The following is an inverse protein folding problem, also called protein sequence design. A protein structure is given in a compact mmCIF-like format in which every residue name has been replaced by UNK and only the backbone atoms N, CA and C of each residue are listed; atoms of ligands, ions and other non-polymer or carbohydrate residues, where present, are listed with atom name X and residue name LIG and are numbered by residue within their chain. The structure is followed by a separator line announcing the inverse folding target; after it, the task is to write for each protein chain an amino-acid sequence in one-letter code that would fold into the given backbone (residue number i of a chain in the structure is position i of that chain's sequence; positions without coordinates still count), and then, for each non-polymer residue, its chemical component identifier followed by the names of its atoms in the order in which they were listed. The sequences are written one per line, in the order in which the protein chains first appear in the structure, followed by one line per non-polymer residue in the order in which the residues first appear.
data_IF_123834377026
#
_entry.id   IF_123834377026
#
_cell.length_a   1.000
_cell.length_b   1.000
_cell.length_c   1.000
_cell.angle_alpha   90.00
_cell.angle_beta   90.00
_cell.angle_gamma   90.00
#
_symmetry.space_group_name_H-M   'P 1'
#
loop_
_entity.id
_entity.type
_entity.pdbx_description
1 polymer ?
#
# COMPACT_ATOMS: atom_id res chain seq x y z
N UNK A 1 -72.06 0.71 -52.54
CA UNK A 1 -71.00 0.41 -53.35
C UNK A 1 -69.90 -0.51 -52.66
N UNK A 2 -69.53 -1.54 -53.35
CA UNK A 2 -68.00 -2.30 -53.06
C UNK A 2 -67.27 -2.26 -51.66
N UNK A 3 -67.63 -3.38 -50.45
CA UNK A 3 -66.77 -4.83 -50.89
C UNK A 3 -65.27 -4.30 -50.54
N UNK A 4 -64.65 -4.66 -49.41
CA UNK A 4 -63.57 -4.96 -49.30
C UNK A 4 -63.68 -6.02 -48.40
N UNK A 5 -63.15 -7.35 -47.74
CA UNK A 5 -63.11 -8.08 -46.82
C UNK A 5 -61.47 -8.77 -46.75
N UNK A 6 -60.43 -8.25 -45.88
CA UNK A 6 -59.51 -8.94 -45.74
C UNK A 6 -59.04 -9.21 -44.30
N UNK A 7 -58.46 -10.43 -44.07
CA UNK A 7 -57.91 -11.83 -43.44
C UNK A 7 -57.06 -10.67 -42.41
N UNK A 8 -57.20 -11.87 -41.30
CA UNK A 8 -56.20 -11.78 -40.52
C UNK A 8 -54.66 -11.43 -40.50
N UNK A 9 -53.90 -11.40 -39.54
CA UNK A 9 -52.30 -11.64 -39.31
C UNK A 9 -51.98 -11.39 -38.18
N UNK A 10 -52.46 -11.92 -36.93
CA UNK A 10 -51.42 -12.10 -35.99
C UNK A 10 -50.18 -12.86 -36.05
N UNK A 11 -49.18 -12.29 -35.87
CA UNK A 11 -47.68 -12.30 -35.87
C UNK A 11 -47.50 -12.33 -34.51
N UNK A 12 -47.74 -13.34 -33.70
CA UNK A 12 -46.82 -14.04 -32.56
C UNK A 12 -45.33 -13.67 -32.22
N UNK A 13 -44.77 -12.78 -32.63
CA UNK A 13 -43.15 -12.87 -32.03
C UNK A 13 -42.89 -13.96 -30.55
N UNK A 14 -42.24 -15.06 -30.82
CA UNK A 14 -41.61 -15.71 -29.74
C UNK A 14 -40.40 -14.93 -29.88
N UNK A 15 -40.21 -14.30 -28.54
CA UNK A 15 -39.12 -13.76 -27.79
C UNK A 15 -38.18 -14.86 -27.42
N UNK A 16 -37.41 -15.45 -28.29
CA UNK A 16 -36.36 -16.32 -27.31
C UNK A 16 -35.45 -15.29 -26.45
N UNK A 17 -35.70 -15.77 -25.13
CA UNK A 17 -35.06 -15.61 -23.86
C UNK A 17 -33.34 -16.18 -24.08
N UNK A 18 -32.87 -15.57 -24.99
CA UNK A 18 -31.14 -16.27 -24.74
C UNK A 18 -31.20 -15.49 -23.25
N UNK A 19 -31.16 -16.96 -22.75
CA UNK A 19 -30.16 -17.20 -21.07
C UNK A 19 -28.28 -16.76 -21.83
N UNK A 20 -28.33 -15.75 -21.48
CA UNK A 20 -26.81 -15.26 -21.64
C UNK A 20 -25.91 -16.03 -20.24
N UNK A 21 -25.97 -17.27 -19.75
CA UNK A 21 -24.75 -17.65 -19.30
C UNK A 21 -23.85 -17.22 -19.11
N UNK A 22 -23.44 -16.07 -18.16
CA UNK A 22 -22.36 -15.41 -17.93
C UNK A 22 -21.25 -16.71 -17.34
N UNK A 23 -20.62 -16.86 -18.59
CA UNK A 23 -19.68 -17.83 -17.44
C UNK A 23 -18.38 -17.07 -16.77
N UNK A 24 -18.60 -17.62 -15.25
CA UNK A 24 -17.88 -16.95 -14.09
C UNK A 24 -16.86 -16.77 -14.75
N UNK A 25 -15.94 -15.34 -14.99
CA UNK A 25 -14.54 -15.39 -15.22
C UNK A 25 -13.94 -16.46 -14.32
N UNK A 26 -12.67 -16.87 -14.73
CA UNK A 26 -12.20 -17.68 -13.58
C UNK A 26 -11.83 -17.38 -12.69
N UNK A 27 -11.74 -17.92 -11.52
CA UNK A 27 -11.62 -16.16 -9.67
C UNK A 27 -10.09 -16.30 -10.23
N UNK A 28 -9.44 -15.53 -10.49
CA UNK A 28 -7.97 -14.56 -10.27
C UNK A 28 -8.12 -15.68 -9.00
N UNK A 29 -7.20 -16.24 -8.79
CA UNK A 29 -6.79 -17.14 -7.66
C UNK A 29 -6.42 -16.01 -6.39
N UNK A 30 -7.44 -16.80 -5.74
CA UNK A 30 -7.08 -15.22 -4.19
C UNK A 30 -5.50 -15.53 -3.42
N UNK A 31 -4.96 -14.66 -3.87
CA UNK A 31 -3.34 -14.81 -3.18
C UNK A 31 -2.64 -14.24 -2.18
N UNK A 32 -4.60 -13.87 -1.18
CA UNK A 32 -4.27 -13.18 0.36
C UNK A 32 -4.47 -11.43 0.04
N UNK A 33 -4.79 -11.32 1.29
CA UNK A 33 -5.13 -10.16 1.59
C UNK A 33 -4.51 -9.49 2.69
N UNK A 34 -4.37 -8.25 2.55
CA UNK A 34 -4.16 -7.21 3.21
C UNK A 34 -5.35 -6.31 3.44
N UNK A 35 -5.24 -6.13 5.20
CA UNK A 35 -6.38 -5.28 6.05
C UNK A 35 -6.14 -4.59 6.72
N UNK A 36 -6.49 -3.69 7.67
CA UNK A 36 -6.31 -3.12 8.44
C UNK A 36 -6.90 -1.78 8.45
N UNK A 37 -8.01 -1.94 9.88
CA UNK A 37 -9.08 -0.48 10.20
C UNK A 37 -8.43 0.43 10.98
N UNK A 38 -6.93 0.38 11.44
CA UNK A 38 -5.89 1.58 11.93
C UNK A 38 -6.74 1.78 13.94
N UNK A 39 -6.75 0.34 14.42
CA UNK A 39 -7.37 -0.03 15.79
C UNK A 39 -6.19 0.23 16.81
N UNK A 40 -5.17 1.16 16.41
CA UNK A 40 -3.99 1.28 17.53
C UNK A 40 -3.97 2.63 18.44
N UNK A 41 -3.40 2.52 19.29
CA UNK A 41 -3.42 3.43 20.54
C UNK A 41 -2.43 4.54 20.46
N UNK A 42 -1.20 4.74 19.55
CA UNK A 42 -0.64 5.84 19.29
C UNK A 42 0.45 5.13 17.96
N UNK A 43 1.37 5.71 18.11
CA UNK A 43 2.46 5.86 17.26
C UNK A 43 3.94 5.05 17.76
N UNK A 44 3.49 4.43 18.91
CA UNK A 44 4.53 3.90 19.97
C UNK A 44 3.69 2.87 20.56
N UNK A 45 2.42 2.32 19.50
CA UNK A 45 2.03 0.99 19.39
C UNK A 45 2.94 -0.36 19.20
N UNK A 46 3.36 -1.29 19.88
CA UNK A 46 3.82 -2.08 19.60
C UNK A 46 3.68 -3.02 17.80
N UNK A 47 2.09 -3.13 18.09
CA UNK A 47 0.96 -3.42 17.50
C UNK A 47 1.46 -3.16 15.74
N UNK A 48 1.14 -1.57 15.95
CA UNK A 48 1.52 -0.87 14.55
C UNK A 48 2.85 -1.43 13.77
N UNK A 49 3.82 -1.42 14.61
CA UNK A 49 5.06 -2.29 14.45
C UNK A 49 5.23 -3.60 13.57
N UNK A 50 4.55 -4.61 14.41
CA UNK A 50 4.48 -5.58 14.41
C UNK A 50 3.30 -5.93 13.12
N UNK A 51 2.55 -5.21 12.83
CA UNK A 51 1.55 -5.62 11.77
C UNK A 51 2.29 -4.80 10.25
N UNK A 52 3.65 -4.63 10.33
CA UNK A 52 4.38 -3.98 9.28
C UNK A 52 4.29 -2.49 9.06
N UNK A 53 3.94 -1.93 9.99
CA UNK A 53 3.92 -0.29 9.65
C UNK A 53 5.26 0.27 9.88
N UNK A 54 5.56 1.33 9.67
CA UNK A 54 6.58 2.29 9.99
C UNK A 54 6.47 3.60 9.94
N UNK A 55 5.97 4.77 10.96
CA UNK A 55 6.05 5.92 11.19
C UNK A 55 7.39 6.78 10.64
N UNK A 56 7.36 6.99 9.53
CA UNK A 56 9.21 8.05 9.35
C UNK A 56 9.25 9.29 10.58
N UNK A 57 10.41 8.77 10.77
CA UNK A 57 11.54 9.64 11.65
C UNK A 57 12.23 10.08 11.14
N UNK A 58 13.06 9.98 10.08
CA UNK A 58 14.19 10.33 9.12
C UNK A 58 13.72 11.37 8.20
N UNK A 59 14.76 12.86 8.40
CA UNK A 59 14.69 13.99 7.43
C UNK A 59 14.73 13.49 5.69
N UNK A 60 14.30 14.43 4.96
CA UNK A 60 14.59 13.98 3.37
C UNK A 60 13.43 14.47 2.61
N UNK A 61 13.56 14.23 1.52
CA UNK A 61 12.55 14.76 0.34
C UNK A 61 10.99 13.83 0.87
N UNK A 62 9.81 14.30 0.13
CA UNK A 62 9.31 15.54 -0.70
C UNK A 62 9.74 16.95 0.27
N UNK A 63 9.21 18.09 -0.14
CA UNK A 63 9.06 18.38 0.26
C UNK A 63 9.87 20.24 0.90
N UNK A 64 9.44 20.87 2.01
CA UNK A 64 10.23 22.28 2.71
C UNK A 64 11.62 21.68 2.90
N UNK A 65 12.67 22.29 2.39
CA UNK A 65 14.26 21.66 3.32
C UNK A 65 14.52 22.49 4.25
N UNK A 66 14.27 21.02 5.31
CA UNK A 66 14.41 21.55 6.95
C UNK A 66 13.55 21.03 7.27
N UNK A 67 12.94 20.69 7.27
CA UNK A 67 11.46 20.06 7.53
C UNK A 67 11.61 18.97 7.80
N UNK A 68 10.82 18.14 9.66
CA UNK A 68 11.00 17.20 10.50
C UNK A 68 9.86 16.20 9.56
N UNK A 69 10.46 14.99 9.24
CA UNK A 69 9.03 14.37 9.34
C UNK A 69 9.11 13.02 10.92
N UNK A 70 8.14 13.10 11.46
CA UNK A 70 8.09 13.14 12.82
C UNK A 70 6.65 11.65 13.54
N UNK A 71 6.92 10.91 13.91
CA UNK A 71 6.35 9.81 14.41
C UNK A 71 5.06 10.29 15.24
N UNK A 72 5.46 11.61 15.98
CA UNK A 72 4.82 11.80 16.72
C UNK A 72 3.51 12.57 16.10
N UNK A 73 3.66 12.71 15.05
CA UNK A 73 2.33 13.06 14.18
C UNK A 73 1.34 12.34 13.69
N UNK A 74 1.57 11.19 13.60
CA UNK A 74 0.78 9.96 13.25
C UNK A 74 -0.17 9.30 14.77
N UNK A 75 -1.44 9.81 14.85
CA UNK A 75 -2.31 9.33 15.74
C UNK A 75 -3.37 8.51 15.60
N UNK A 76 -3.98 8.26 16.74
CA UNK A 76 -5.14 7.21 16.37
C UNK A 76 -6.44 7.55 16.99
N UNK A 77 -6.89 8.79 16.80
CA UNK A 77 -8.07 9.21 17.39
C UNK A 77 -9.58 8.35 16.48
N UNK A 78 -10.45 8.73 17.58
CA UNK A 78 -11.83 8.06 17.26
C UNK A 78 -12.54 8.98 16.49
N UNK A 79 -13.45 8.80 15.32
CA UNK A 79 -13.85 9.53 14.82
C UNK A 79 -15.24 8.44 14.56
N UNK A 80 -16.07 9.39 13.78
CA UNK A 80 -17.70 8.10 13.74
C UNK A 80 -18.09 7.30 14.43
N UNK A 81 -16.82 6.86 15.48
CA UNK A 81 -17.53 5.76 16.80
C UNK A 81 -16.26 4.71 16.85
N UNK A 82 -15.48 5.18 15.39
CA UNK A 82 -14.18 3.61 15.63
C UNK A 82 -12.78 4.71 15.18
N UNK A 83 -11.48 3.89 15.62
CA UNK A 83 -10.43 4.24 15.46
C UNK A 83 -9.91 4.85 13.67
N UNK A 84 -9.06 5.74 13.83
CA UNK A 84 -8.93 6.39 11.86
C UNK A 84 -7.46 6.42 12.61
N UNK A 85 -6.37 6.10 11.80
CA UNK A 85 -4.78 6.95 11.74
C UNK A 85 -4.87 8.39 11.22
N UNK A 86 -4.34 9.09 11.54
CA UNK A 86 -3.88 10.31 11.62
C UNK A 86 -2.96 11.17 11.30
N UNK A 87 -2.54 11.71 10.12
CA UNK A 87 -1.35 12.31 9.88
C UNK A 87 -1.73 13.70 10.14
N UNK A 88 -1.00 14.74 11.11
CA UNK A 88 -0.66 16.43 10.98
C UNK A 88 0.38 16.70 10.71
N UNK A 89 0.51 17.54 9.50
CA UNK A 89 1.29 18.48 9.20
C UNK A 89 1.17 19.86 9.75
N UNK A 90 2.08 20.41 10.39
CA UNK A 90 2.30 21.69 10.55
C UNK A 90 3.52 22.92 10.45
N UNK A 91 3.07 23.90 9.69
CA UNK A 91 4.13 25.26 9.65
C UNK A 91 4.28 26.31 10.56
N UNK A 92 5.02 27.01 10.22
CA UNK A 92 5.15 28.69 10.80
C UNK A 92 5.89 29.30 9.75
N UNK A 93 5.60 28.66 8.04
CA UNK A 93 6.35 29.51 7.08
C UNK A 93 7.94 28.97 7.02
N UNK A 94 8.65 28.49 8.06
CA UNK A 94 9.94 28.17 7.84
C UNK A 94 10.86 27.23 7.73
N UNK A 95 12.05 26.26 7.16
CA UNK A 95 12.26 24.74 7.02
C UNK A 95 12.33 24.43 8.21
N UNK A 96 12.58 24.85 9.67
CA UNK A 96 12.54 24.49 10.84
C UNK A 96 11.49 24.07 11.76
N UNK A 97 10.46 25.39 11.44
CA UNK A 97 8.84 24.97 11.85
C UNK A 97 8.36 24.27 11.51
N UNK A 98 8.51 24.00 9.97
CA UNK A 98 7.86 22.60 9.09
C UNK A 98 7.71 21.23 9.78
N UNK A 99 6.57 20.56 10.13
CA UNK A 99 6.64 18.98 9.88
C UNK A 99 5.22 18.43 9.36
N UNK A 100 5.81 17.29 8.72
CA UNK A 100 5.60 16.24 8.07
C UNK A 100 5.09 15.30 8.76
N UNK A 101 4.02 14.24 7.53
CA UNK A 101 4.20 13.08 8.08
C UNK A 101 3.62 11.70 7.29
N UNK A 102 4.36 10.60 7.83
CA UNK A 102 4.27 9.77 6.60
C UNK A 102 4.55 8.31 7.66
N UNK A 103 2.98 7.18 7.30
CA UNK A 103 3.17 5.86 7.14
C UNK A 103 3.63 5.11 6.24
N UNK A 104 3.98 4.09 6.49
CA UNK A 104 4.23 3.15 5.43
C UNK A 104 4.49 2.15 5.59
N UNK A 105 4.53 0.91 4.70
CA UNK A 105 4.38 -0.27 4.66
C UNK A 105 5.89 -0.67 5.29
N UNK A 106 6.44 -1.30 5.71
CA UNK A 106 7.85 -2.20 6.11
C UNK A 106 8.42 -2.71 4.73
N UNK A 107 7.26 -3.92 4.28
CA UNK A 107 8.01 -4.74 3.16
C UNK A 107 6.99 -4.48 1.99
N UNK A 108 8.32 -4.56 0.73
CA UNK A 108 8.27 -4.03 -0.93
C UNK A 108 7.97 -5.87 -1.06
N UNK A 109 6.36 -5.80 -1.29
CA UNK A 109 5.87 -7.23 -1.74
C UNK A 109 4.35 -6.70 -2.32
N UNK A 110 3.73 -5.46 -2.51
CA UNK A 110 2.29 -5.27 -3.20
C UNK A 110 3.24 -5.10 -4.75
N UNK A 111 2.30 -6.14 -6.18
CA UNK A 111 2.78 -5.30 -7.11
C UNK A 111 1.24 -5.49 -8.33
N UNK A 112 0.84 -6.58 -8.43
CA UNK A 112 -0.72 -6.51 -9.12
C UNK A 112 -1.60 -6.90 -8.16
N UNK A 113 -2.85 -6.36 -8.04
CA UNK A 113 -4.18 -6.45 -7.44
C UNK A 113 -4.28 -5.10 -7.41
N UNK A 114 -5.72 -5.02 -6.42
CA UNK A 114 -6.31 -4.10 -5.64
C UNK A 114 -6.00 -3.46 -4.57
N UNK A 115 -6.00 -2.26 -4.99
CA UNK A 115 -5.37 -1.30 -3.57
C UNK A 115 -6.25 -0.75 -3.36
N UNK A 116 -6.54 0.03 -1.96
CA UNK A 116 -8.01 0.48 -1.43
C UNK A 116 -7.32 1.27 -0.18
N UNK A 117 -7.75 2.24 -0.16
CA UNK A 117 -7.75 3.03 1.18
C UNK A 117 -9.23 3.97 1.01
N UNK A 118 -9.83 4.14 2.27
CA UNK A 118 -10.89 5.06 2.70
C UNK A 118 -10.36 6.35 3.17
N UNK A 119 -10.42 7.35 2.74
CA UNK A 119 -8.93 8.90 3.45
C UNK A 119 -9.91 9.91 3.35
N UNK A 120 -9.74 10.43 4.23
CA UNK A 120 -10.35 11.89 4.49
C UNK A 120 -9.73 12.97 4.19
N UNK A 121 -10.05 13.55 3.17
CA UNK A 121 -8.98 15.15 3.28
C UNK A 121 -9.80 16.04 3.75
N UNK A 122 -8.80 17.28 4.37
CA UNK A 122 -8.97 18.34 4.46
C UNK A 122 -8.94 19.68 3.50
N UNK A 123 -9.40 20.76 3.36
CA UNK A 123 -9.10 22.03 2.63
C UNK A 123 -8.73 22.69 3.12
N UNK A 124 -8.92 22.66 4.75
CA UNK A 124 -8.43 23.91 5.19
C UNK A 124 -7.87 23.72 6.80
N UNK A 125 -6.95 24.18 7.16
CA UNK A 125 -6.11 23.73 8.14
C UNK A 125 -7.20 23.71 9.53
N UNK A 126 -6.93 22.90 10.28
CA UNK A 126 -7.39 22.32 12.13
C UNK A 126 -7.33 23.55 12.80
N UNK A 127 -6.20 24.30 12.83
CA UNK A 127 -5.61 25.09 13.59
C UNK A 127 -4.64 26.11 12.29
N UNK A 128 -4.51 27.54 12.89
CA UNK A 128 -4.06 28.48 12.27
C UNK A 128 -4.70 29.29 10.41
N UNK A 129 -4.02 29.66 10.15
CA UNK A 129 -4.39 30.71 8.74
C UNK A 129 -3.99 29.64 7.27
N UNK A 130 -5.49 29.76 6.68
CA UNK A 130 -5.42 28.84 5.27
C UNK A 130 -4.67 28.94 4.07
N UNK A 131 -4.05 28.54 3.71
CA UNK A 131 -3.51 29.11 2.06
C UNK A 131 -2.19 28.54 2.28
N UNK A 132 -1.95 27.30 2.80
CA UNK A 132 -0.71 26.81 2.40
C UNK A 132 -0.50 25.67 1.27
N UNK A 133 0.39 25.39 0.89
CA UNK A 133 0.77 24.58 -0.45
C UNK A 133 0.50 22.88 0.00
N UNK A 134 -0.66 22.10 0.52
CA UNK A 134 -0.06 21.27 0.93
C UNK A 134 -0.49 19.57 -0.08
N UNK A 135 0.55 18.85 0.24
CA UNK A 135 -0.19 17.51 -0.60
C UNK A 135 -0.92 16.33 0.53
N UNK A 136 -1.50 16.19 0.40
CA UNK A 136 -2.42 14.79 0.93
C UNK A 136 -2.57 13.32 -0.18
N UNK A 137 -1.66 12.60 0.66
CA UNK A 137 -1.76 11.44 -0.17
C UNK A 137 -2.19 9.72 -0.07
N UNK A 138 -2.23 9.21 -0.78
CA UNK A 138 -1.99 7.27 -0.93
C UNK A 138 -1.61 6.89 -2.21
N UNK A 139 -0.44 6.43 -2.01
CA UNK A 139 0.06 5.86 -2.80
C UNK A 139 1.36 4.43 -2.86
N UNK A 140 1.69 4.01 -3.71
CA UNK A 140 2.76 2.99 -3.10
C UNK A 140 4.06 2.90 -4.34
N UNK A 141 5.33 3.07 -3.80
CA UNK A 141 6.15 3.09 -4.56
C UNK A 141 7.24 2.12 -4.01
N UNK A 142 8.40 1.96 -5.38
CA UNK A 142 9.71 0.66 -5.23
C UNK A 142 10.57 2.10 -4.98
N UNK A 143 12.14 1.62 -4.50
CA UNK A 143 13.29 2.29 -4.84
C UNK A 143 13.34 2.43 -5.56
N UNK A 144 14.26 4.01 -6.12
CA UNK A 144 14.79 4.76 -7.14
C UNK A 144 16.09 4.02 -6.61
N UNK A 145 16.65 3.08 -7.71
CA UNK A 145 18.18 2.50 -6.83
C UNK A 145 18.79 3.86 -7.95
N UNK A 146 18.71 4.56 -8.27
CA UNK A 146 19.57 5.74 -8.98
C UNK A 146 18.87 6.75 -10.03
N UNK A 147 19.04 7.56 -10.88
CA UNK A 147 18.01 8.33 -11.43
C UNK A 147 18.03 7.54 -12.46
N UNK A 148 16.97 7.81 -13.06
CA UNK A 148 16.51 6.76 -14.34
C UNK A 148 16.25 5.36 -14.05
N UNK A 149 16.25 4.88 -13.02
CA UNK A 149 15.98 3.22 -12.27
C UNK A 149 15.03 2.88 -13.75
N UNK A 150 15.06 1.59 -14.26
CA UNK A 150 13.92 1.63 -15.41
C UNK A 150 13.19 0.52 -14.62
N UNK A 151 13.33 -0.19 -13.36
CA UNK A 151 12.91 -0.66 -12.59
C UNK A 151 11.84 0.06 -11.22
N UNK A 152 12.42 1.50 -11.38
CA UNK A 152 11.00 2.13 -10.53
C UNK A 152 9.45 1.92 -10.50
N UNK A 153 8.88 1.88 -9.72
CA UNK A 153 7.80 1.71 -10.01
C UNK A 153 7.17 2.62 -8.86
N UNK A 154 5.84 3.61 -9.32
CA UNK A 154 4.69 4.77 -8.44
C UNK A 154 3.90 4.61 -8.95
N UNK A 155 2.77 4.34 -8.08
CA UNK A 155 0.89 4.80 -8.20
C UNK A 155 0.69 5.44 -7.51
N UNK A 156 0.43 7.08 -7.64
CA UNK A 156 -0.05 8.08 -6.55
C UNK A 156 -1.27 7.68 -6.83
N UNK A 157 -1.82 7.01 -5.80
CA UNK A 157 -3.54 6.51 -6.07
C UNK A 157 -4.37 8.65 -5.98
N UNK A 158 -3.71 8.81 -4.90
CA UNK A 158 -4.18 10.69 -4.66
C UNK A 158 -2.56 10.99 -4.51
N UNK A 159 -2.86 12.27 -4.75
CA UNK A 159 -2.06 13.41 -4.55
C UNK A 159 -2.90 14.66 -4.64
N UNK A 160 -3.20 14.48 -3.69
CA UNK A 160 -4.64 15.91 -3.33
C UNK A 160 -4.03 17.36 -2.71
N UNK A 161 -4.47 18.28 -3.18
CA UNK A 161 -3.38 19.67 -3.60
C UNK A 161 -4.77 20.72 -3.36
N UNK A 162 -5.29 20.86 -1.65
CA UNK A 162 -6.73 21.80 -1.67
C UNK A 162 -6.17 23.12 -1.66
N UNK A 163 -5.61 23.85 -1.57
CA UNK A 163 -5.14 25.15 -2.14
C UNK A 163 -4.02 25.43 -3.49
N UNK A 164 -3.80 24.41 -4.36
CA UNK A 164 -3.07 24.26 -5.42
C UNK A 164 -1.92 24.06 -4.56
N UNK A 165 -0.69 24.59 -5.66
CA UNK A 165 0.73 24.05 -5.68
C UNK A 165 1.57 23.30 -7.07
N UNK A 166 2.08 23.61 -7.15
CA UNK A 166 2.79 22.87 -8.67
C UNK A 166 2.56 23.81 -9.82
N UNK A 167 1.97 24.93 -9.63
CA UNK A 167 1.46 26.24 -10.77
C UNK A 167 -0.27 25.78 -11.16
N UNK A 168 -0.99 25.22 -9.69
CA UNK A 168 -2.25 25.26 -9.97
C UNK A 168 -2.92 26.16 -8.61
N UNK A 169 -3.86 27.01 -8.88
CA UNK A 169 -4.53 28.03 -7.97
C UNK A 169 -5.84 27.59 -7.19
N UNK A 170 -6.46 26.28 -7.02
CA UNK A 170 -7.08 25.98 -6.72
C UNK A 170 -7.43 24.13 -6.11
N UNK A 171 -8.61 23.69 -5.96
CA UNK A 171 -8.33 22.10 -5.61
C UNK A 171 -7.97 21.81 -6.50
N UNK A 172 -7.04 20.44 -6.61
CA UNK A 172 -6.05 19.33 -7.79
C UNK A 172 -6.26 18.33 -7.07
N UNK A 173 -6.68 17.57 -7.53
CA UNK A 173 -6.21 15.70 -7.43
C UNK A 173 -5.32 14.97 -8.44
N UNK A 174 -4.28 14.59 -8.23
CA UNK A 174 -3.22 13.83 -9.44
C UNK A 174 -3.55 12.08 -8.89
N UNK A 175 -3.83 11.85 -9.97
CA UNK A 175 -3.44 10.15 -10.04
C UNK A 175 -2.44 9.90 -11.23
N UNK A 176 -0.80 9.19 -10.19
CA UNK A 176 0.51 9.74 -11.25
C UNK A 176 0.49 8.19 -11.54
N UNK A 177 1.24 7.33 -12.56
CA UNK A 177 1.94 5.93 -12.84
C UNK A 177 3.32 6.61 -13.44
N UNK A 178 4.61 6.46 -12.25
CA UNK A 178 5.88 6.47 -12.79
C UNK A 178 6.53 5.57 -13.44
N UNK A 179 7.37 5.76 -14.85
CA UNK A 179 8.28 4.92 -15.16
C UNK A 179 9.57 5.15 -14.32
N UNK A 180 10.39 6.55 -14.37
CA UNK A 180 11.17 6.87 -13.21
C UNK A 180 11.26 8.39 -13.92
N UNK A 181 12.55 8.78 -12.79
CA UNK A 181 12.62 10.01 -12.69
C UNK A 181 14.38 10.35 -12.08
N UNK A 182 14.76 11.54 -12.42
CA UNK A 182 15.52 12.20 -11.94
C UNK A 182 15.62 13.56 -11.23
N UNK A 183 15.91 13.63 -9.98
CA UNK A 183 15.81 14.49 -9.51
C UNK A 183 17.26 15.75 -9.94
N UNK A 184 17.75 15.42 -10.43
CA UNK A 184 18.89 17.25 -10.42
C UNK A 184 19.52 16.41 -11.88
N UNK A 185 19.50 17.11 -12.93
CA UNK A 185 18.35 18.33 -13.28
C UNK A 185 16.96 17.37 -13.36
N UNK A 186 16.00 17.99 -13.18
CA UNK A 186 14.82 17.57 -13.00
C UNK A 186 14.03 17.04 -14.02
N UNK A 187 13.52 15.63 -14.33
CA UNK A 187 13.18 15.16 -15.34
C UNK A 187 12.18 13.90 -14.67
N UNK A 188 11.25 13.87 -14.71
CA UNK A 188 9.93 13.06 -14.90
C UNK A 188 9.43 12.15 -15.91
N UNK A 189 9.51 10.77 -15.67
CA UNK A 189 8.61 10.08 -16.98
C UNK A 189 7.71 9.28 -16.29
N UNK A 190 6.82 10.10 -16.16
CA UNK A 190 5.38 9.46 -15.64
C UNK A 190 4.22 9.64 -16.62
N UNK A 191 2.70 9.12 -16.56
CA UNK A 191 1.79 9.36 -16.63
C UNK A 191 0.64 9.86 -16.40
N UNK A 192 -0.17 10.63 -15.86
CA UNK A 192 -1.09 11.49 -15.00
C UNK A 192 -2.44 11.36 -15.61
N UNK A 193 -3.58 11.36 -14.91
CA UNK A 193 -5.21 12.16 -14.95
C UNK A 193 -4.92 12.67 -13.76
N UNK A 194 -6.13 14.16 -13.74
CA UNK A 194 -6.23 15.34 -12.90
C UNK A 194 -7.66 15.61 -12.77
N UNK A 195 -8.15 16.13 -11.98
CA UNK A 195 -9.54 16.34 -11.16
C UNK A 195 -9.64 17.99 -10.38
N UNK A 196 -9.44 18.92 -11.18
CA UNK A 196 -9.60 20.44 -10.32
C UNK A 196 -11.15 20.14 -9.76
N UNK A 197 -11.17 19.24 -8.31
CA UNK A 197 -12.14 19.89 -7.97
C UNK A 197 -11.77 19.79 -6.36
N UNK A 198 -13.03 19.85 -5.39
CA UNK A 198 -12.45 20.13 -3.92
C UNK A 198 -12.36 18.53 -3.72
N UNK A 199 -11.86 17.63 -3.03
CA UNK A 199 -11.72 16.20 -2.29
C UNK A 199 -12.40 16.37 -0.56
N UNK A 200 -12.31 17.07 -0.25
CA UNK A 200 -12.78 17.58 0.89
C UNK A 200 -13.57 16.73 1.85
N UNK A 201 -13.63 15.91 2.25
CA UNK A 201 -14.43 14.91 3.10
C UNK A 201 -13.93 13.26 2.78
N UNK A 202 -14.70 12.41 3.30
CA UNK A 202 -14.17 11.12 3.24
C UNK A 202 -14.56 10.64 1.94
N UNK A 203 -13.43 9.36 0.97
CA UNK A 203 -13.40 9.10 0.07
C UNK A 203 -12.60 7.81 -0.14
N UNK A 204 -13.47 6.66 -1.12
CA UNK A 204 -13.09 5.32 -0.89
C UNK A 204 -12.23 5.41 -2.38
N UNK A 205 -10.42 5.37 -1.75
CA UNK A 205 -9.57 5.38 -3.24
C UNK A 205 -9.39 3.96 -3.87
N UNK A 206 -8.91 3.88 -5.01
CA UNK A 206 -8.77 2.08 -5.65
C UNK A 206 -8.33 2.20 -6.44
N UNK A 207 -7.37 1.50 -6.73
CA UNK A 207 -6.20 1.08 -7.96
C UNK A 207 -6.71 -0.26 -8.34
N UNK A 208 -6.59 -0.35 -9.27
CA UNK A 208 -6.79 -2.25 -9.91
C UNK A 208 -5.61 -1.71 -11.05
N UNK A 209 -4.62 -2.82 -10.44
CA UNK A 209 -3.27 -3.12 -11.50
C UNK A 209 -3.69 -4.88 -12.05
N UNK A 210 -4.20 -4.42 -13.28
CA UNK A 210 -4.09 -5.82 -13.95
C UNK A 210 -4.30 -6.11 -15.30
N UNK A 211 -4.08 -7.28 -15.75
CA UNK A 211 -3.86 -7.54 -17.56
C UNK A 211 -3.07 -5.68 -18.04
N UNK A 212 -2.07 -5.44 -17.78
CA UNK A 212 -1.32 -4.64 -17.72
C UNK A 212 -2.05 -3.05 -17.90
N UNK A 213 -2.86 -2.97 -17.16
CA UNK A 213 -4.05 -2.05 -16.97
C UNK A 213 -3.58 -1.40 -15.55
N UNK A 214 -3.44 -0.01 -15.21
CA UNK A 214 -3.73 0.49 -14.05
C UNK A 214 -5.03 1.66 -13.44
N UNK A 215 -6.08 1.11 -13.23
CA UNK A 215 -7.13 1.79 -13.21
C UNK A 215 -7.47 2.37 -12.28
N UNK A 216 -7.46 3.80 -11.94
CA UNK A 216 -7.76 4.22 -10.78
C UNK A 216 -9.53 5.29 -10.36
N UNK A 217 -9.77 4.83 -9.28
CA UNK A 217 -11.53 5.01 -8.83
C UNK A 217 -11.19 5.75 -7.86
N UNK A 218 -12.49 6.96 -7.89
CA UNK A 218 -12.34 7.33 -6.55
C UNK A 218 -13.92 7.71 -6.47
N UNK A 219 -14.72 7.02 -5.38
CA UNK A 219 -15.91 6.82 -4.75
C UNK A 219 -16.84 5.97 -6.01
N UNK A 220 -15.92 4.69 -6.59
CA UNK A 220 -16.78 3.99 -7.48
C UNK A 220 -16.63 4.57 -8.81
N UNK A 221 -15.91 5.79 -9.32
CA UNK A 221 -16.03 6.15 -10.28
C UNK A 221 -14.12 6.33 -10.92
N UNK A 222 -14.23 5.79 -12.19
CA UNK A 222 -13.18 5.70 -13.01
C UNK A 222 -13.02 6.96 -13.50
N UNK A 223 -11.59 7.36 -12.30
CA UNK A 223 -11.11 8.99 -12.95
C UNK A 223 -9.44 8.60 -13.71
N UNK A 224 -9.07 7.37 -13.95
CA UNK A 224 -7.71 7.17 -14.43
C UNK A 224 -7.45 5.62 -15.34
N UNK A 225 -7.15 5.95 -16.23
CA UNK A 225 -6.81 4.17 -16.76
C UNK A 225 -5.34 4.39 -17.39
N UNK A 226 -4.19 4.04 -17.04
CA UNK A 226 -2.98 4.04 -17.14
C UNK A 226 -2.44 2.39 -18.09
N UNK A 227 -1.28 2.60 -18.29
CA UNK A 227 -1.15 1.18 -19.07
C UNK A 227 0.26 1.68 -20.04
N UNK A 228 0.81 0.45 -20.79
CA UNK A 228 1.84 0.50 -21.56
C UNK A 228 3.71 0.58 -20.40
N UNK A 229 4.15 1.19 -20.63
CA UNK A 229 5.65 1.30 -19.61
C UNK A 229 5.61 2.24 -18.69
N UNK A 230 4.38 2.30 -18.17
CA UNK A 230 3.95 2.70 -17.03
C UNK A 230 3.14 1.53 -15.94
N UNK A 231 3.05 0.87 -16.75
CA UNK A 231 3.11 -0.74 -15.60
C UNK A 231 3.72 -1.55 -14.81
N UNK A 232 3.34 -1.45 -13.59
CA UNK A 232 4.71 -1.55 -12.12
C UNK A 232 5.19 -2.85 -12.50
N UNK A 233 6.65 -2.59 -12.66
CA UNK A 233 7.84 -3.83 -12.61
C UNK A 233 8.36 -4.49 -11.74
N UNK A 234 7.93 -3.82 -10.37
CA UNK A 234 8.65 -4.45 -9.53
C UNK A 234 7.86 -4.35 -8.08
N UNK A 235 8.16 -5.17 -7.02
CA UNK A 235 7.33 -4.97 -5.72
C UNK A 235 7.26 -3.57 -4.85
N UNK A 236 5.78 -2.38 -4.44
CA UNK A 236 6.34 -1.77 -3.69
C UNK A 236 5.90 -1.68 -2.47
N UNK A 237 6.02 -0.82 -1.46
CA UNK A 237 5.55 -0.22 -0.49
C UNK A 237 3.91 0.13 -0.77
N UNK A 238 3.16 0.19 0.33
CA UNK A 238 1.89 1.25 0.24
C UNK A 238 2.34 2.28 1.60
N UNK A 239 2.16 3.59 1.46
CA UNK A 239 2.23 4.64 1.94
C UNK A 239 0.76 5.64 2.00
N UNK A 240 1.11 6.50 3.40
CA UNK A 240 0.40 7.69 3.42
C UNK A 240 1.22 8.88 3.57
N UNK A 241 1.20 10.33 3.50
CA UNK A 241 1.87 11.14 3.84
C UNK A 241 0.98 12.74 3.28
N UNK A 242 1.40 13.12 4.35
CA UNK A 242 0.72 14.91 4.67
C UNK A 242 2.16 15.74 4.83
N UNK A 243 2.61 16.45 3.74
CA UNK A 243 3.52 17.49 3.74
C UNK A 243 3.18 18.78 3.10
N UNK A 244 4.09 19.40 2.81
CA UNK A 244 3.75 20.81 2.57
C UNK A 244 4.92 20.65 1.62
N UNK A 245 4.47 21.75 0.05
CA UNK A 245 5.02 21.68 -0.99
C UNK A 245 6.16 22.59 -0.53
N UNK A 246 5.87 23.88 -0.34
CA UNK A 246 6.48 24.84 -0.43
C UNK A 246 6.15 25.94 0.98
N UNK A 247 6.98 26.99 1.49
CA UNK A 247 6.37 28.00 1.99
C UNK A 247 5.75 29.31 1.45
N UNK A 248 5.27 29.25 -0.25
CA UNK A 248 5.31 30.79 -0.49
C UNK A 248 3.97 31.22 -0.76
N UNK A 249 3.17 30.70 -0.16
CA UNK A 249 1.72 31.09 0.24
C UNK A 249 1.39 30.97 1.80
N UNK A 250 2.29 30.79 2.59
CA UNK A 250 2.28 30.78 3.97
C UNK A 250 1.90 32.03 4.34
N UNK A 251 0.71 32.65 5.30
CA UNK A 251 0.29 34.27 5.85
C UNK A 251 1.19 34.03 7.03
N UNK A 252 1.32 33.09 7.96
CA UNK A 252 2.30 34.11 9.36
C UNK A 252 1.20 32.93 10.24
N UNK A 253 1.78 32.97 11.51
CA UNK A 253 1.33 32.08 12.16
C UNK A 253 1.74 30.73 12.30
N UNK A 254 0.84 29.76 13.30
CA UNK A 254 1.15 28.41 12.65
C UNK A 254 -0.12 27.78 12.08
N UNK A 255 -0.11 27.21 11.12
CA UNK A 255 -0.77 26.22 10.13
C UNK A 255 -1.03 24.76 10.74
N UNK A 256 -2.32 24.30 10.91
CA UNK A 256 -2.18 22.72 10.82
C UNK A 256 -3.02 22.35 10.51
N UNK A 257 -2.65 20.72 9.32
CA UNK A 257 -3.64 20.42 8.78
C UNK A 257 -3.51 18.73 8.68
N UNK A 258 -4.15 18.37 8.84
CA UNK A 258 -4.51 16.64 8.41
C UNK A 258 -4.79 15.85 7.86
N UNK A 259 -4.56 14.96 7.71
CA UNK A 259 -5.48 13.98 6.40
C UNK A 259 -5.52 12.95 7.41
N UNK A 260 -6.86 11.69 7.51
CA UNK A 260 -7.41 10.62 8.11
C UNK A 260 -7.59 9.31 7.23
N UNK A 261 -7.11 8.53 8.18
CA UNK A 261 -7.41 6.55 6.79
C UNK A 261 -8.14 6.57 7.97
N UNK A 262 -9.24 5.83 7.54
CA UNK A 262 -10.34 4.65 8.51
C UNK A 262 -9.63 3.09 7.88
N UNK A 263 -9.56 2.74 6.91
CA UNK A 263 -8.86 1.63 6.35
C UNK A 263 -7.86 1.32 5.35
N UNK A 264 -7.07 0.35 5.57
CA UNK A 264 -6.35 -0.18 4.02
C UNK A 264 -6.51 -1.33 3.55
N UNK A 265 -6.38 -1.65 2.36
CA UNK A 265 -7.22 -3.05 1.94
C UNK A 265 -6.11 -3.27 0.61
N UNK A 266 -5.46 -4.19 0.13
CA UNK A 266 -4.84 -4.96 -0.47
C UNK A 266 -5.11 -5.98 -1.00
N UNK A 267 -5.45 -6.45 -2.07
CA UNK A 267 -6.40 -7.62 -2.69
C UNK A 267 -5.09 -8.49 -3.35
N UNK A 268 -4.23 -9.56 -3.23
CA UNK A 268 -3.15 -9.75 -4.20
C UNK A 268 -3.56 -10.80 -5.61
N UNK A 269 -3.13 -10.33 -6.64
CA UNK A 269 -3.44 -10.47 -8.10
C UNK A 269 -4.52 -10.66 -8.07
N UNK A 270 -5.45 -9.59 -7.49
CA UNK A 270 -7.38 -9.57 -7.64
C UNK A 270 -7.78 -8.33 -8.17
N UNK A 271 -8.50 -8.02 -9.09
CA UNK A 271 -8.84 -7.00 -9.92
C UNK A 271 -10.21 -6.76 -9.11
N UNK A 272 -10.30 -5.90 -7.83
CA UNK A 272 -11.71 -5.93 -7.38
C UNK A 272 -12.28 -4.59 -8.10
N UNK A 273 -13.27 -4.55 -8.27
CA UNK A 273 -14.48 -3.71 -8.22
C UNK A 273 -14.39 -2.71 -7.33
N UNK A 274 -14.92 -1.61 -7.08
CA UNK A 274 -14.98 -0.51 -5.65
C UNK A 274 -16.01 -1.04 -4.72
N UNK A 275 -17.24 -1.54 -5.52
CA UNK A 275 -18.17 -1.98 -4.73
C UNK A 275 -17.81 -3.64 -4.17
N UNK A 276 -16.80 -4.51 -4.29
CA UNK A 276 -16.12 -5.94 -3.84
C UNK A 276 -15.40 -5.24 -2.82
N UNK A 277 -14.32 -4.33 -3.03
CA UNK A 277 -13.88 -3.53 -2.04
C UNK A 277 -14.42 -3.29 -0.94
N UNK A 278 -15.68 -2.61 -1.11
CA UNK A 278 -16.62 -2.12 0.40
C UNK A 278 -17.31 -3.31 0.83
N UNK A 279 -17.75 -4.18 0.17
CA UNK A 279 -18.20 -5.62 0.78
C UNK A 279 -16.95 -6.40 1.22
N UNK A 280 -15.85 -6.39 0.86
CA UNK A 280 -14.43 -6.75 1.52
C UNK A 280 -14.47 -6.31 3.03
N UNK A 281 -14.22 -4.96 2.52
CA UNK A 281 -13.70 -4.28 4.02
C UNK A 281 -15.16 -4.53 5.44
N UNK A 282 -16.20 -4.21 4.90
CA UNK A 282 -17.60 -4.41 5.34
C UNK A 282 -17.51 -6.09 5.97
N UNK A 283 -16.93 -6.85 5.23
CA UNK A 283 -16.97 -8.33 5.69
C UNK A 283 -16.08 -8.74 6.94
N UNK A 284 -14.65 -7.83 6.89
CA UNK A 284 -13.59 -7.60 7.85
C UNK A 284 -14.01 -7.04 9.65
N UNK A 285 -15.02 -6.08 8.84
CA UNK A 285 -15.11 -5.12 10.46
C UNK A 285 -16.13 -6.29 11.27
N UNK A 286 -17.67 -6.86 10.24
CA UNK A 286 -18.28 -7.84 10.63
C UNK A 286 -17.60 -9.01 11.48
N UNK A 287 -16.63 -9.72 11.02
CA UNK A 287 -16.24 -10.45 11.53
C UNK A 287 -15.38 -9.97 12.98
N UNK A 288 -14.75 -8.81 13.08
CA UNK A 288 -14.10 -8.60 14.16
C UNK A 288 -12.53 -8.44 14.06
N UNK A 289 -12.31 -8.19 12.71
CA UNK A 289 -11.02 -8.55 12.07
C UNK A 289 -10.84 -6.63 12.65
N UNK A 290 -9.53 -6.16 12.76
CA UNK A 290 -8.78 -5.04 13.32
C UNK A 290 -7.73 -4.85 12.18
N UNK A 291 -6.84 -6.08 11.65
CA UNK A 291 -6.00 -6.45 11.31
C UNK A 291 -6.20 -7.69 10.38
N UNK A 292 -5.72 -7.92 9.01
CA UNK A 292 -5.56 -9.09 8.78
C UNK A 292 -4.08 -9.22 7.66
N UNK A 293 -3.70 -10.09 7.64
CA UNK A 293 -2.47 -9.83 6.44
C UNK A 293 -2.12 -11.56 6.24
N UNK A 294 -2.72 -12.14 5.09
CA UNK A 294 -2.37 -13.01 3.86
C UNK A 294 -1.63 -13.48 3.07
N UNK A 295 -0.94 -11.86 2.90
CA UNK A 295 -0.78 -11.67 1.33
C UNK A 295 0.59 -12.72 0.91
N UNK A 296 0.83 -13.74 0.14
CA UNK A 296 2.04 -14.40 -0.24
C UNK A 296 3.08 -13.57 -0.74
N UNK A 297 4.33 -14.23 0.25
CA UNK A 297 5.44 -13.35 -0.11
C UNK A 297 5.92 -13.83 -1.19
N UNK A 298 5.50 -14.82 -2.11
CA UNK A 298 6.37 -15.11 -3.64
C UNK A 298 5.07 -15.43 -4.34
N UNK A 299 5.20 -15.61 -6.07
CA UNK A 299 4.48 -16.24 -7.04
C UNK A 299 4.20 -17.41 -7.34
N UNK A 300 2.65 -17.61 -7.52
CA UNK A 300 2.05 -18.25 -7.75
C UNK A 300 0.65 -18.84 -6.61
N UNK A 301 -0.28 -18.68 -6.91
CA UNK A 301 -1.59 -18.51 -5.73
C UNK A 301 -1.71 -19.81 -5.16
N UNK A 302 -1.20 -19.99 -4.23
CA UNK A 302 -1.54 -21.19 -3.26
C UNK A 302 -2.96 -20.88 -2.97
N UNK A 303 -3.60 -21.61 -3.10
CA UNK A 303 -5.54 -21.86 -2.82
C UNK A 303 -5.61 -22.21 -0.73
N UNK A 304 -6.24 -21.64 -0.32
CA UNK A 304 -5.83 -21.74 1.26
C UNK A 304 -6.13 -23.58 1.79
N UNK A 305 -5.05 -24.55 2.17
CA UNK A 305 -5.64 -25.35 2.31
C UNK A 305 -6.13 -25.51 3.64
N UNK A 306 -7.13 -26.22 3.75
CA UNK A 306 -8.10 -26.51 5.15
C UNK A 306 -7.13 -26.91 6.52
N UNK A 307 -7.04 -25.78 7.36
CA UNK A 307 -6.31 -26.76 8.66
C UNK A 307 -6.94 -28.31 8.51
N UNK A 308 -5.64 -28.95 8.77
CA UNK A 308 -6.23 -30.62 9.58
C UNK A 308 -7.16 -30.57 10.66
N UNK A 309 -8.48 -31.29 10.43
CA UNK A 309 -9.38 -31.50 11.74
C UNK A 309 -8.40 -32.48 12.31
N UNK A 310 -7.20 -33.00 12.45
CA UNK A 310 -7.02 -33.77 13.30
C UNK A 310 -5.81 -33.46 14.08
N UNK A 311 -5.76 -33.50 15.59
CA UNK A 311 -4.31 -33.09 16.35
C UNK A 311 -3.22 -33.91 15.84
N UNK A 312 -2.08 -34.00 16.07
CA UNK A 312 -0.92 -34.47 16.15
C UNK A 312 -1.02 -35.21 17.41
N UNK A 313 -0.71 -36.68 17.40
CA UNK A 313 -1.08 -37.20 18.67
C UNK A 313 0.51 -37.67 19.16
N UNK A 314 1.38 -36.97 18.99
CA UNK A 314 2.97 -37.07 19.29
C UNK A 314 3.40 -35.57 19.34
N UNK A 315 4.08 -35.28 20.72
CA UNK A 315 4.62 -34.47 20.78
C UNK A 315 5.78 -34.62 20.28
N UNK A 316 7.24 -33.93 19.33
CA UNK A 316 8.64 -33.90 19.26
C UNK A 316 9.48 -34.00 20.68
N UNK A 317 9.77 -35.24 20.74
CA UNK A 317 10.54 -35.15 22.40
C UNK A 317 12.07 -34.90 21.84
N UNK A 318 12.21 -34.29 21.73
CA UNK A 318 13.83 -33.74 20.82
C UNK A 318 13.97 -32.07 20.36
N UNK A 319 14.84 -31.60 21.36
CA UNK A 319 15.57 -30.46 21.05
C UNK A 319 16.19 -30.22 20.17
N UNK A 320 16.24 -28.99 18.97
CA UNK A 320 17.04 -29.29 17.82
C UNK A 320 18.31 -28.88 18.22
N UNK A 321 18.81 -29.65 17.62
CA UNK A 321 20.83 -29.38 17.91
C UNK A 321 20.86 -27.90 17.25
N UNK A 322 21.73 -27.16 18.48
CA UNK A 322 22.16 -26.20 17.88
C UNK A 322 23.31 -26.74 16.42
N UNK A 323 22.90 -26.37 15.37
CA UNK A 323 23.69 -26.57 14.39
C UNK A 323 25.20 -25.73 14.63
N UNK A 324 25.99 -26.18 14.13
CA UNK A 324 27.31 -25.14 13.58
C UNK A 324 27.10 -24.48 12.65
N UNK A 325 27.89 -23.86 11.26
CA UNK A 325 28.46 -23.75 10.14
C UNK A 325 28.52 -24.66 9.38
N UNK A 326 28.65 -26.29 9.56
CA UNK A 326 28.84 -26.86 8.71
C UNK A 326 27.73 -27.62 8.43
N UNK A 327 26.53 -28.32 9.51
CA UNK A 327 25.53 -28.46 9.80
C UNK A 327 24.57 -27.85 9.35
N UNK A 328 24.40 -26.14 9.45
CA UNK A 328 23.21 -25.48 9.25
C UNK A 328 22.83 -25.45 7.65
N UNK A 329 21.79 -25.60 7.29
CA UNK A 329 21.21 -25.71 5.95
C UNK A 329 21.14 -23.88 5.33
N UNK A 330 21.76 -23.89 4.13
CA UNK A 330 21.68 -22.71 3.50
C UNK A 330 20.01 -21.56 3.66
N UNK A 331 20.46 -20.51 4.04
CA UNK A 331 18.88 -19.95 4.24
C UNK A 331 18.41 -20.04 2.81
N UNK A 332 16.96 -19.89 2.95
CA UNK A 332 15.58 -19.83 1.41
C UNK A 332 15.02 -19.36 2.06
N UNK A 333 14.83 -18.17 1.05
CA UNK A 333 13.84 -17.43 1.49
C UNK A 333 12.35 -17.71 1.13
N UNK A 334 11.91 -18.80 0.46
CA UNK A 334 10.96 -19.53 0.62
C UNK A 334 10.10 -20.24 1.95
N UNK A 335 11.77 -20.68 2.54
CA UNK A 335 11.16 -21.82 3.80
C UNK A 335 11.08 -20.81 5.55
N UNK A 336 9.86 -21.31 5.88
CA UNK A 336 9.54 -20.43 7.16
C UNK A 336 10.65 -21.54 8.33
N UNK A 337 10.84 -20.70 9.16
CA UNK A 337 12.05 -20.68 10.03
C UNK A 337 11.08 -20.67 11.35
N UNK A 338 11.15 -21.71 12.84
CA UNK A 338 10.66 -21.70 13.91
C UNK A 338 12.17 -20.77 14.75
N UNK A 339 11.57 -19.97 15.82
CA UNK A 339 12.26 -20.01 16.61
C UNK A 339 13.44 -21.23 17.15
N UNK A 340 14.27 -20.37 17.12
CA UNK A 340 15.66 -21.32 17.37
C UNK A 340 16.62 -22.13 16.30
N UNK A 341 16.09 -22.19 14.94
CA UNK A 341 16.40 -22.77 14.09
C UNK A 341 17.59 -21.65 13.53
N UNK A 342 19.11 -22.59 12.80
CA UNK A 342 19.96 -22.13 12.38
C UNK A 342 20.18 -22.12 10.68
N UNK A 343 20.92 -21.24 10.20
CA UNK A 343 20.67 -21.56 8.65
C UNK A 343 22.15 -20.36 8.46
N UNK A 344 22.83 -21.01 7.88
CA UNK A 344 24.27 -20.21 7.41
C UNK A 344 23.63 -19.51 5.87
N UNK A 345 24.28 -17.73 6.06
CA UNK A 345 23.62 -17.14 4.83
C UNK A 345 24.17 -15.92 5.10
N UNK A 346 25.14 -15.25 3.56
CA UNK A 346 25.84 -14.67 3.20
C UNK A 346 24.27 -13.56 3.08
N UNK A 347 24.59 -12.16 3.33
CA UNK A 347 23.80 -11.35 3.64
C UNK A 347 23.74 -10.37 2.63
N UNK A 348 22.27 -10.30 1.70
CA UNK A 348 22.81 -9.49 0.32
C UNK A 348 23.24 -8.00 1.11
N UNK A 349 23.84 -6.91 -0.36
CA UNK A 349 24.70 -5.76 -0.10
C UNK A 349 23.59 -4.83 0.05
N UNK A 350 22.16 -4.99 -0.09
CA UNK A 350 21.20 -3.93 0.22
C UNK A 350 19.83 -4.53 0.91
N UNK A 351 19.62 -5.61 1.59
CA UNK A 351 19.03 -6.18 1.84
C UNK A 351 17.70 -6.75 1.23
N UNK A 352 18.15 -7.53 -0.21
CA UNK A 352 17.46 -7.41 -0.75
C UNK A 352 17.97 -9.30 -1.51
N UNK A 353 16.50 -9.85 -1.18
CA UNK A 353 16.84 -10.77 -0.93
C UNK A 353 17.09 -12.01 -2.63
N UNK A 354 18.67 -11.82 -3.04
CA UNK A 354 18.56 -12.34 -4.08
C UNK A 354 19.48 -11.55 -4.81
N UNK A 355 19.67 -10.26 -4.07
CA UNK A 355 20.84 -9.56 -4.08
C UNK A 355 22.26 -9.50 -4.44
N UNK A 356 23.14 -8.55 -5.13
CA UNK A 356 24.72 -9.25 -4.78
C UNK A 356 25.14 -9.20 -3.57
N UNK A 357 25.69 -10.28 -3.19
CA UNK A 357 26.13 -10.61 -1.95
C UNK A 357 26.89 -9.23 -1.46
N UNK A 358 26.84 -8.68 0.17
CA UNK A 358 27.65 -8.05 0.38
C UNK A 358 29.00 -7.86 0.79
N UNK A 359 29.61 -9.25 0.29
CA UNK A 359 31.12 -9.67 0.72
C UNK A 359 31.35 -9.52 1.92
N UNK A 360 30.39 -9.65 2.65
CA UNK A 360 31.02 -9.84 4.34
C UNK A 360 31.47 -11.42 4.06
N UNK A 361 31.01 -12.67 3.96
CA UNK A 361 30.99 -13.63 3.86
C UNK A 361 30.18 -14.13 4.74
N UNK A 362 29.66 -15.69 4.18
CA UNK A 362 28.86 -16.53 5.02
C UNK A 362 28.68 -16.53 6.74
N UNK A 363 27.62 -16.10 7.42
CA UNK A 363 27.36 -16.45 8.54
C UNK A 363 26.26 -17.58 9.23
N UNK A 364 26.45 -18.05 10.22
CA UNK A 364 25.59 -18.92 11.27
C UNK A 364 24.47 -17.85 11.76
N UNK A 365 23.53 -18.18 11.15
CA UNK A 365 22.13 -17.14 11.95
C UNK A 365 21.36 -18.25 12.89
N UNK A 366 20.80 -17.57 13.98
CA UNK A 366 19.64 -18.23 14.55
C UNK A 366 18.58 -17.35 14.66
N UNK A 367 17.11 -17.99 13.74
CA UNK A 367 15.64 -17.34 14.03
C UNK A 367 15.55 -17.16 15.85
N UNK A 368 15.22 -15.69 15.90
CA UNK A 368 14.76 -15.20 17.64
C UNK A 368 13.38 -15.82 17.61
N UNK A 369 12.37 -15.52 16.50
CA UNK A 369 11.45 -16.29 16.46
C UNK A 369 10.87 -17.21 15.04
N UNK A 370 9.73 -16.97 15.26
CA UNK A 370 8.91 -17.46 13.31
C UNK A 370 9.71 -16.57 12.44
N UNK A 371 10.07 -17.17 11.66
CA UNK A 371 10.13 -15.53 10.53
C UNK A 371 10.27 -16.52 8.99
N UNK A 372 9.78 -16.17 7.67
CA UNK A 372 9.81 -16.77 6.56
C UNK A 372 10.19 -15.18 5.61
N UNK A 373 11.06 -15.70 4.55
CA UNK A 373 11.15 -14.34 3.65
C UNK A 373 12.27 -13.28 4.57
N UNK A 374 12.46 -13.14 5.71
CA UNK A 374 13.54 -12.21 6.30
C UNK A 374 14.86 -12.91 5.65
N UNK A 375 15.42 -11.90 5.41
CA UNK A 375 16.72 -11.71 5.17
C UNK A 375 17.82 -12.13 6.83
N UNK A 376 18.70 -12.96 6.83
CA UNK A 376 19.63 -12.81 8.20
C UNK A 376 20.56 -11.66 7.59
N UNK A 377 20.57 -11.10 8.73
CA UNK A 377 21.88 -9.67 8.71
C UNK A 377 20.91 -8.10 8.41
N UNK A 378 19.51 -8.35 8.19
CA UNK A 378 18.77 -6.88 7.86
C UNK A 378 18.00 -7.04 8.83
N UNK A 379 17.09 -8.23 9.38
CA UNK A 379 16.47 -7.62 10.36
C UNK A 379 16.82 -8.44 11.95
N UNK A 380 15.88 -7.78 12.56
CA UNK A 380 16.09 -8.20 14.09
C UNK A 380 15.40 -9.44 14.48
N UNK A 381 14.71 -10.30 13.71
CA UNK A 381 14.11 -11.55 13.50
C UNK A 381 15.56 -12.69 13.55
N UNK A 382 16.70 -12.31 13.37
CA UNK A 382 18.17 -13.06 13.65
C UNK A 382 18.93 -12.77 14.45
N UNK A 383 19.55 -13.02 15.08
CA UNK A 383 20.67 -13.30 15.60
C UNK A 383 21.57 -13.62 14.94
N UNK A 384 22.77 -12.88 14.82
CA UNK A 384 24.29 -13.68 14.24
C UNK A 384 25.16 -14.44 14.93
N UNK A 385 25.29 -15.37 15.08
CA UNK A 385 26.28 -16.16 15.64
C UNK A 385 27.94 -16.58 15.25
N UNK A 386 27.94 -15.65 14.44
CA UNK A 386 29.63 -15.53 13.99
C UNK A 386 29.72 -16.27 12.25
N UNK A 387 30.59 -15.87 12.24
CA UNK A 387 30.63 -16.09 10.24
C UNK A 387 31.34 -17.45 10.38
N UNK A 388 30.79 -18.21 9.59
CA UNK A 388 31.21 -18.81 8.60
C UNK A 388 32.38 -18.84 7.51
#
# INVERSE_FOLDING_TARGET
MSRFLGLLGVTTLLSSLAVFTHAAGASAADCGYLFDDFSYSSAGDSSLTANGWTPRSYAGGPGVPGATWSPSSITFPTEGGQKVMQLTASTDGTGAGTNHAELYSTQKRYLEGTYASRVRFTDTPTAGNDGDHINQTFFTISPLNGDMDPTYSELDISEYLPNGGWGETGPINYQTSWYTYRAEPWFADNMHTEQRSSLNGWHDLVATVADGHIRYYIDGVLVGDHSGKYYPRQTMTINWNLWFIDTAAHTGGRSTYIQQVDWVLFAKNQALTPAEVTARTAGYRSAGATFADTVDTTGGCTPPTTPPTTPPTSPPTTPPSQGDCTSAPDWAFGTAYQGGQTVKHEKSRNGDPGGPPSGEGKHLWKARYWTQGSEPGWTQQWQDLGRC
#
